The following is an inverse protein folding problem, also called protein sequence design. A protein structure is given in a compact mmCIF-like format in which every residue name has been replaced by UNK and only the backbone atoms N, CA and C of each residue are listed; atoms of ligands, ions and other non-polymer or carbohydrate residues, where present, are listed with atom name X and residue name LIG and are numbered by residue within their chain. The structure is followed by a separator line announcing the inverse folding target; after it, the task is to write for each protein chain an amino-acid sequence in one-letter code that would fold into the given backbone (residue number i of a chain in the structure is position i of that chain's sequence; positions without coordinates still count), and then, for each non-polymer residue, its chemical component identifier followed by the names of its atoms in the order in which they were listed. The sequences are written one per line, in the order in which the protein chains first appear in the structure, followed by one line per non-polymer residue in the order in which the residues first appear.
data_IF_180552196656
#
_entry.id   IF_180552196656
#
_cell.length_a   1.000
_cell.length_b   1.000
_cell.length_c   1.000
_cell.angle_alpha   90.00
_cell.angle_beta   90.00
_cell.angle_gamma   90.00
#
_symmetry.space_group_name_H-M   'P 1'
#
loop_
_entity.id
_entity.type
_entity.pdbx_description
1 polymer ?
#
# COMPACT_ATOMS: atom_id res chain seq x y z
N UNK A 1 7.47 -16.31 -45.06
CA UNK A 1 8.14 -15.99 -44.12
C UNK A 1 9.65 -16.51 -44.15
N UNK A 2 10.37 -15.80 -44.18
CA UNK A 2 11.81 -16.47 -44.38
C UNK A 2 12.58 -16.90 -42.89
N UNK A 3 13.21 -18.08 -43.36
CA UNK A 3 13.36 -18.99 -41.94
C UNK A 3 14.37 -17.93 -40.91
N UNK A 4 15.29 -17.46 -41.37
CA UNK A 4 15.89 -16.79 -40.33
C UNK A 4 14.85 -15.90 -39.91
N UNK A 5 13.98 -15.08 -39.97
CA UNK A 5 13.13 -14.40 -39.27
C UNK A 5 12.48 -14.91 -37.92
N UNK A 6 12.27 -16.00 -38.30
CA UNK A 6 11.30 -16.98 -37.20
C UNK A 6 12.49 -17.62 -36.16
N UNK A 7 13.90 -17.88 -36.53
CA UNK A 7 14.74 -18.13 -35.86
C UNK A 7 15.42 -17.39 -34.73
N UNK A 8 15.89 -15.74 -35.46
CA UNK A 8 15.69 -14.05 -34.73
C UNK A 8 14.44 -14.39 -33.94
N UNK A 9 13.01 -14.72 -33.92
CA UNK A 9 12.36 -14.50 -33.20
C UNK A 9 12.35 -15.21 -31.95
N UNK A 10 12.49 -16.45 -32.32
CA UNK A 10 13.05 -17.99 -31.57
C UNK A 10 14.15 -17.00 -29.89
N UNK A 11 15.45 -17.15 -31.18
CA UNK A 11 16.26 -16.19 -30.35
C UNK A 11 16.27 -15.17 -29.02
N UNK A 12 15.02 -14.43 -29.80
CA UNK A 12 14.62 -13.06 -29.04
C UNK A 12 13.74 -13.10 -27.96
N UNK A 13 12.84 -14.27 -28.12
CA UNK A 13 11.81 -14.81 -27.05
C UNK A 13 12.88 -15.71 -25.87
N UNK A 14 13.40 -16.19 -26.39
CA UNK A 14 14.65 -16.91 -25.37
C UNK A 14 15.48 -16.01 -24.51
N UNK A 15 16.16 -15.00 -25.09
CA UNK A 15 16.80 -13.96 -24.38
C UNK A 15 16.06 -13.11 -23.51
N UNK A 16 14.75 -12.38 -23.97
CA UNK A 16 13.95 -11.81 -22.93
C UNK A 16 13.20 -12.69 -22.34
N UNK A 17 12.89 -14.23 -22.45
CA UNK A 17 12.64 -14.92 -20.99
C UNK A 17 13.43 -15.48 -20.23
N UNK A 18 14.70 -15.36 -20.35
CA UNK A 18 16.19 -15.65 -19.46
C UNK A 18 16.04 -14.63 -18.70
N UNK A 19 16.04 -13.42 -19.11
CA UNK A 19 16.26 -12.12 -18.36
C UNK A 19 15.12 -11.51 -17.57
N UNK A 20 13.81 -12.28 -17.78
CA UNK A 20 12.62 -12.10 -17.16
C UNK A 20 12.82 -13.48 -15.90
N UNK A 21 13.22 -14.31 -16.20
CA UNK A 21 13.26 -15.81 -15.33
C UNK A 21 14.22 -14.76 -13.97
N UNK A 22 15.50 -14.43 -14.71
CA UNK A 22 16.86 -14.21 -13.71
C UNK A 22 16.20 -12.53 -13.13
N UNK A 23 15.38 -11.81 -13.69
CA UNK A 23 14.72 -10.50 -13.02
C UNK A 23 13.94 -11.21 -11.82
N UNK A 24 12.97 -12.05 -12.13
CA UNK A 24 12.45 -12.70 -11.22
C UNK A 24 13.14 -13.01 -9.96
N UNK A 25 13.97 -13.92 -10.16
CA UNK A 25 15.14 -14.90 -9.08
C UNK A 25 15.73 -13.58 -8.39
N UNK A 26 16.28 -12.31 -8.75
CA UNK A 26 16.32 -11.08 -7.97
C UNK A 26 14.89 -10.34 -7.24
N UNK A 27 14.00 -10.16 -7.61
CA UNK A 27 13.36 -9.44 -7.23
C UNK A 27 13.00 -10.68 -5.88
N UNK A 28 12.72 -11.90 -5.91
CA UNK A 28 12.24 -12.73 -4.55
C UNK A 28 13.82 -12.77 -3.92
N UNK A 29 15.19 -12.83 -4.29
CA UNK A 29 16.03 -12.37 -3.45
C UNK A 29 15.95 -11.06 -2.24
N UNK A 30 15.77 -10.04 -2.75
CA UNK A 30 15.63 -8.60 -2.51
C UNK A 30 13.99 -8.80 -1.53
N UNK A 31 13.08 -9.71 -1.92
CA UNK A 31 11.83 -9.76 -1.31
C UNK A 31 12.44 -10.35 -0.09
N UNK A 32 12.95 -11.61 -0.04
CA UNK A 32 13.57 -12.38 1.17
C UNK A 32 14.36 -11.88 2.09
N UNK A 33 15.47 -10.57 1.48
CA UNK A 33 16.01 -10.06 1.94
C UNK A 33 15.84 -8.79 2.89
N UNK A 34 14.26 -7.97 2.09
CA UNK A 34 13.59 -6.99 2.68
C UNK A 34 12.79 -7.84 4.10
N UNK A 35 12.33 -8.65 3.98
CA UNK A 35 11.44 -9.52 4.98
C UNK A 35 12.55 -10.37 6.08
N UNK A 36 13.62 -10.85 5.66
CA UNK A 36 14.81 -10.64 6.86
C UNK A 36 15.32 -9.26 7.68
N UNK A 37 15.35 -8.63 6.68
CA UNK A 37 15.86 -6.86 7.26
C UNK A 37 14.64 -6.36 8.70
N UNK A 38 13.59 -6.89 7.79
CA UNK A 38 12.50 -5.78 8.87
C UNK A 38 12.15 -6.88 9.95
N UNK A 39 12.54 -8.40 10.11
CA UNK A 39 12.18 -9.30 10.97
C UNK A 39 13.24 -9.41 12.14
N UNK A 40 14.32 -9.40 11.55
CA UNK A 40 15.63 -9.56 12.35
C UNK A 40 16.10 -8.17 12.81
N UNK A 41 16.31 -7.38 12.10
CA UNK A 41 16.58 -5.36 12.58
C UNK A 41 15.21 -4.81 12.05
N UNK A 42 14.32 -5.29 13.31
CA UNK A 42 12.96 -3.94 12.85
C UNK A 42 13.89 -2.34 13.28
N UNK A 43 13.61 -1.98 12.25
CA UNK A 43 14.39 -1.05 11.88
C UNK A 43 13.40 -0.28 12.60
N UNK A 44 13.53 0.54 13.99
CA UNK A 44 12.44 1.23 14.53
C UNK A 44 11.39 1.86 14.01
N UNK A 45 9.99 1.48 13.57
CA UNK A 45 9.51 2.33 12.66
C UNK A 45 9.42 3.27 13.26
N UNK A 46 9.83 4.78 12.57
CA UNK A 46 9.50 6.22 13.21
C UNK A 46 8.20 5.82 13.41
N UNK A 47 7.85 6.50 14.50
CA UNK A 47 7.01 6.09 15.28
C UNK A 47 5.96 6.87 14.83
N UNK A 48 4.74 5.80 14.61
CA UNK A 48 3.90 7.11 13.99
C UNK A 48 3.28 7.95 14.35
N UNK A 49 3.85 8.87 13.53
CA UNK A 49 4.37 10.26 14.45
C UNK A 49 2.62 10.43 15.29
N UNK A 50 3.26 10.44 16.83
CA UNK A 50 2.15 10.96 17.43
C UNK A 50 1.02 11.77 17.37
N UNK A 51 -0.29 11.36 16.37
CA UNK A 51 -1.09 12.45 16.10
C UNK A 51 -1.04 13.35 17.58
N UNK A 52 -1.12 13.98 18.13
CA UNK A 52 -1.21 14.83 19.37
C UNK A 52 -2.86 14.93 19.18
N UNK A 53 -3.21 13.96 20.18
CA UNK A 53 -4.54 13.88 20.40
C UNK A 53 -4.98 15.45 20.97
N UNK A 54 -5.22 16.28 20.29
CA UNK A 54 -5.82 17.28 20.60
C UNK A 54 -6.71 17.23 21.97
N UNK A 55 -6.09 17.99 22.79
CA UNK A 55 -6.78 18.55 24.09
C UNK A 55 -8.51 18.05 23.91
N UNK A 56 -9.27 16.68 23.95
CA UNK A 56 -10.55 17.38 23.99
C UNK A 56 -10.81 17.99 25.37
N UNK A 57 -11.01 19.58 24.89
CA UNK A 57 -11.76 20.84 25.70
C UNK A 57 -13.07 19.66 25.95
N UNK A 58 -13.20 19.38 26.99
CA UNK A 58 -14.54 18.58 27.39
C UNK A 58 -15.79 18.84 26.39
N UNK A 59 -16.44 17.99 25.62
CA UNK A 59 -17.29 18.46 24.71
C UNK A 59 -18.39 18.79 25.53
N UNK A 60 -18.73 20.34 26.01
CA UNK A 60 -19.85 20.90 26.20
C UNK A 60 -21.11 19.75 26.08
N UNK A 61 -21.89 18.72 27.04
CA UNK A 61 -22.90 17.90 27.18
C UNK A 61 -24.20 18.72 26.26
N UNK A 62 -24.20 19.87 26.28
CA UNK A 62 -25.09 20.49 25.85
C UNK A 62 -25.17 20.78 24.20
N UNK A 63 -23.92 21.05 23.93
CA UNK A 63 -23.13 20.82 22.49
C UNK A 63 -22.95 19.68 21.51
N UNK A 64 -23.18 18.94 22.46
CA UNK A 64 -23.33 17.27 22.02
C UNK A 64 -25.02 17.01 21.79
N UNK A 65 -26.22 17.37 22.75
CA UNK A 65 -27.26 17.54 22.45
C UNK A 65 -28.07 18.26 21.06
N UNK A 66 -27.17 19.44 20.95
CA UNK A 66 -27.48 20.45 20.01
C UNK A 66 -27.19 19.49 18.22
N UNK A 67 -25.99 19.28 18.85
CA UNK A 67 -25.28 18.24 17.46
C UNK A 67 -26.18 17.43 17.05
N UNK A 68 -26.41 16.52 18.32
CA UNK A 68 -27.24 15.04 17.90
C UNK A 68 -28.98 15.54 17.02
N UNK A 69 -29.28 16.45 17.78
CA UNK A 69 -30.85 17.05 17.34
C UNK A 69 -30.37 17.77 15.90
N UNK A 70 -29.80 18.39 15.61
CA UNK A 70 -29.30 18.79 14.70
C UNK A 70 -29.46 17.84 13.03
N UNK A 71 -28.49 16.90 13.37
CA UNK A 71 -28.00 15.81 12.76
C UNK A 71 -29.32 14.84 12.30
N UNK A 72 -30.04 14.29 13.71
CA UNK A 72 -31.41 14.04 13.15
C UNK A 72 -32.43 15.02 12.12
N UNK A 73 -32.71 16.16 12.58
CA UNK A 73 -33.47 16.93 11.66
C UNK A 73 -33.26 16.67 10.49
N UNK A 74 -31.76 16.79 9.91
CA UNK A 74 -30.95 16.63 9.17
C UNK A 74 -31.27 15.81 8.04
N UNK A 75 -31.55 14.62 8.89
CA UNK A 75 -31.58 13.17 8.09
C UNK A 75 -33.07 12.82 7.97
N UNK A 76 -33.94 13.37 8.95
CA UNK A 76 -35.35 13.65 8.44
C UNK A 76 -35.89 14.34 7.15
N UNK A 77 -35.10 15.58 7.07
CA UNK A 77 -35.25 16.53 6.19
C UNK A 77 -34.91 15.84 4.72
N UNK A 78 -34.03 15.32 4.57
CA UNK A 78 -33.56 14.26 3.45
C UNK A 78 -33.79 12.98 3.01
N UNK A 79 -34.67 12.55 3.50
CA UNK A 79 -36.29 11.50 3.33
C UNK A 79 -37.42 12.25 2.74
#
# INVERSE_FOLDING_TARGET
MSPIVADGLGLMVFGMGMVFVFLTILIFATNIMSLVVNKYFPEAAPAPAKVKKQPSQGVDPQLLKVLAAAVKEHRSRQK
#
